data_IF_647910358657
#
_entry.id   IF_647910358657
#
_cell.length_a   1.000
_cell.length_b   1.000
_cell.length_c   1.000
_cell.angle_alpha   90.00
_cell.angle_beta   90.00
_cell.angle_gamma   90.00
#
_symmetry.space_group_name_H-M   'P 1'
#
loop_
_entity.id
_entity.type
_entity.pdbx_description
1 polymer ?
#
# COMPACT_ATOMS: atom_id res chain seq x y z
N UNK A 1 -37.62 31.92 81.54
CA UNK A 1 -38.11 30.64 81.35
C UNK A 1 -36.93 30.23 79.66
N UNK A 2 -36.37 29.00 80.42
CA UNK A 2 -34.59 28.96 79.44
C UNK A 2 -35.54 27.85 78.53
N UNK A 3 -35.90 27.80 77.83
CA UNK A 3 -36.00 26.26 76.79
C UNK A 3 -34.83 25.62 76.21
N UNK A 4 -34.91 24.45 77.23
CA UNK A 4 -33.29 23.41 76.59
C UNK A 4 -33.85 22.96 75.11
N UNK A 5 -33.18 23.12 74.07
CA UNK A 5 -32.86 22.25 73.05
C UNK A 5 -32.64 20.89 73.30
N UNK A 6 -33.23 19.85 73.14
CA UNK A 6 -33.23 18.31 72.95
C UNK A 6 -32.37 18.31 71.65
N UNK A 7 -30.67 18.63 72.13
CA UNK A 7 -29.58 17.54 71.28
C UNK A 7 -30.02 16.22 70.93
N UNK A 8 -30.30 15.62 69.81
CA UNK A 8 -30.99 14.24 69.20
C UNK A 8 -29.32 14.04 68.97
N UNK A 9 -29.07 13.24 70.10
CA UNK A 9 -28.07 11.98 69.82
C UNK A 9 -28.34 11.24 68.74
N UNK A 10 -27.50 11.05 67.60
CA UNK A 10 -27.22 9.37 67.27
C UNK A 10 -26.78 8.09 67.86
N UNK A 11 -28.00 7.06 67.97
CA UNK A 11 -27.62 6.29 68.08
C UNK A 11 -26.41 5.13 67.88
N UNK A 12 -25.59 4.32 68.70
CA UNK A 12 -25.00 3.68 68.27
C UNK A 12 -25.29 2.54 66.77
N UNK A 13 -25.94 1.87 66.87
CA UNK A 13 -26.97 1.12 65.83
C UNK A 13 -27.04 2.05 64.61
N UNK A 14 -27.10 3.09 64.55
CA UNK A 14 -27.98 4.30 63.21
C UNK A 14 -26.44 4.15 62.37
N UNK A 15 -25.27 4.50 63.07
CA UNK A 15 -23.95 4.81 63.03
C UNK A 15 -23.47 3.77 62.55
N UNK A 16 -23.63 2.47 63.39
CA UNK A 16 -23.15 0.88 62.59
C UNK A 16 -23.78 1.15 60.81
N UNK A 17 -25.39 1.08 60.95
CA UNK A 17 -26.27 0.89 59.60
C UNK A 17 -25.17 1.72 58.65
N UNK A 18 -25.23 3.00 58.48
CA UNK A 18 -24.60 4.13 57.96
C UNK A 18 -23.40 3.82 57.43
N UNK A 19 -22.69 2.84 58.12
CA UNK A 19 -21.47 2.56 57.71
C UNK A 19 -21.17 1.56 56.79
N UNK A 20 -22.26 0.12 57.40
CA UNK A 20 -22.36 -0.87 56.20
C UNK A 20 -23.00 0.03 54.98
N UNK A 21 -23.87 0.73 55.03
CA UNK A 21 -24.54 1.10 53.57
C UNK A 21 -23.75 1.21 52.80
N UNK A 22 -22.71 2.76 53.15
CA UNK A 22 -21.83 3.59 52.74
C UNK A 22 -20.80 2.35 52.51
N UNK A 23 -20.34 1.46 53.28
CA UNK A 23 -19.39 0.64 52.83
C UNK A 23 -19.68 -0.55 51.41
N UNK A 24 -21.05 -1.06 51.29
CA UNK A 24 -22.18 -1.67 50.12
C UNK A 24 -21.99 -0.79 48.80
N UNK A 25 -22.23 0.83 49.37
CA UNK A 25 -22.20 1.44 48.18
C UNK A 25 -20.99 1.98 47.45
N UNK A 26 -19.75 2.19 48.54
CA UNK A 26 -18.80 1.93 47.70
C UNK A 26 -18.02 1.36 46.92
N UNK A 27 -17.98 0.14 47.32
CA UNK A 27 -17.62 -1.29 46.87
C UNK A 27 -18.52 -1.03 45.34
N UNK A 28 -20.01 -1.17 45.34
CA UNK A 28 -20.70 -1.10 43.79
C UNK A 28 -20.03 -0.22 43.21
N UNK A 29 -19.92 0.94 43.59
CA UNK A 29 -19.43 2.37 42.67
C UNK A 29 -18.20 2.06 42.29
N UNK A 30 -17.59 2.06 42.73
CA UNK A 30 -15.61 1.58 42.43
C UNK A 30 -15.63 0.33 41.85
N UNK A 31 -16.76 -0.98 41.65
CA UNK A 31 -16.50 -1.31 40.97
C UNK A 31 -17.07 -1.24 38.64
N UNK A 32 -18.27 -0.41 39.19
CA UNK A 32 -18.45 0.30 38.11
C UNK A 32 -17.80 1.17 37.62
N UNK A 33 -17.18 1.87 38.63
CA UNK A 33 -16.52 3.26 37.73
C UNK A 33 -15.15 1.94 36.99
N UNK A 34 -14.64 1.01 37.57
CA UNK A 34 -13.47 0.29 36.84
C UNK A 34 -13.55 -0.74 35.63
N UNK A 35 -15.29 -0.87 36.18
CA UNK A 35 -15.30 -1.82 34.60
C UNK A 35 -15.89 -0.44 33.25
N UNK A 36 -15.92 0.38 34.00
CA UNK A 36 -16.49 1.40 32.79
C UNK A 36 -14.99 1.95 31.91
N UNK A 37 -13.90 2.50 32.97
CA UNK A 37 -13.05 2.84 32.07
C UNK A 37 -11.96 1.55 31.38
N UNK A 38 -12.39 0.27 32.22
CA UNK A 38 -11.76 -0.78 31.28
C UNK A 38 -12.57 -0.67 30.00
N UNK A 39 -13.72 -0.61 30.11
CA UNK A 39 -14.45 -0.36 28.61
C UNK A 39 -13.91 0.56 27.67
N UNK A 40 -13.56 1.45 28.13
CA UNK A 40 -13.63 2.96 27.40
C UNK A 40 -12.29 2.88 26.66
N UNK A 41 -10.85 2.31 27.67
CA UNK A 41 -9.95 1.78 27.22
C UNK A 41 -9.80 1.03 26.07
N UNK A 42 -10.30 -0.26 26.05
CA UNK A 42 -10.78 -1.15 25.02
C UNK A 42 -11.06 -0.87 23.95
N UNK A 43 -12.27 -0.27 24.14
CA UNK A 43 -12.90 0.85 23.10
C UNK A 43 -11.93 1.49 22.33
N UNK A 44 -11.06 2.49 22.63
CA UNK A 44 -10.15 2.96 22.05
C UNK A 44 -8.83 2.44 21.30
N UNK A 45 -8.54 1.48 21.94
CA UNK A 45 -7.57 0.79 21.13
C UNK A 45 -8.07 -0.31 19.76
N UNK A 46 -9.10 -0.47 20.56
CA UNK A 46 -9.94 -1.23 18.73
C UNK A 46 -10.34 -0.13 17.67
N UNK A 47 -10.62 1.02 17.93
CA UNK A 47 -10.36 2.47 16.99
C UNK A 47 -9.38 2.50 16.72
N UNK A 48 -8.36 2.64 17.25
CA UNK A 48 -7.09 3.32 16.95
C UNK A 48 -6.18 1.71 16.11
N UNK A 49 -6.85 0.21 16.36
CA UNK A 49 -6.09 -0.71 15.49
C UNK A 49 -7.37 -0.57 13.90
N UNK A 50 -8.53 -0.07 13.93
CA UNK A 50 -9.34 -0.01 12.96
C UNK A 50 -8.52 1.01 11.85
N UNK A 51 -8.10 2.31 12.52
CA UNK A 51 -8.06 3.03 12.30
C UNK A 51 -6.57 2.88 11.25
N UNK A 52 -5.26 2.44 11.80
CA UNK A 52 -4.32 2.10 11.32
C UNK A 52 -4.21 1.18 10.00
N UNK A 53 -5.24 0.02 10.28
CA UNK A 53 -5.73 -1.17 9.37
C UNK A 53 -5.94 -0.73 8.17
N UNK A 54 -7.24 0.37 8.34
CA UNK A 54 -7.78 1.31 7.14
C UNK A 54 -6.99 2.50 6.40
N UNK A 55 -5.90 2.68 7.14
CA UNK A 55 -4.79 3.94 6.75
C UNK A 55 -4.19 3.37 5.80
N UNK A 56 -3.29 1.45 6.45
CA UNK A 56 -2.63 1.00 5.77
C UNK A 56 -3.52 0.50 3.95
N UNK A 57 -4.62 0.13 4.41
CA UNK A 57 -5.17 -0.28 3.25
C UNK A 57 -5.41 0.27 1.55
N UNK A 58 -5.70 1.79 2.80
CA UNK A 58 -6.62 2.63 1.57
C UNK A 58 -4.93 3.42 0.94
N UNK A 59 -3.90 3.21 1.91
CA UNK A 59 -2.52 3.93 1.42
C UNK A 59 -1.77 3.08 0.09
N UNK A 60 -2.19 1.33 0.52
CA UNK A 60 -1.71 0.06 -0.39
C UNK A 60 -2.43 0.59 -1.54
N UNK A 61 -3.78 0.59 -1.90
CA UNK A 61 -4.78 0.41 -2.85
C UNK A 61 -4.41 1.70 -3.47
N UNK A 62 -4.78 2.45 -3.24
CA UNK A 62 -4.17 3.91 -3.86
C UNK A 62 -3.04 3.79 -4.54
N UNK A 63 -1.96 3.53 -4.23
CA UNK A 63 -0.84 3.55 -5.02
C UNK A 63 -0.53 2.71 -5.80
N UNK A 64 -0.99 1.21 -5.50
CA UNK A 64 -1.33 0.03 -7.06
C UNK A 64 -2.28 0.50 -7.92
N UNK A 65 -3.07 1.41 -7.85
CA UNK A 65 -4.07 2.14 -8.87
C UNK A 65 -3.35 2.32 -9.51
N UNK A 66 -2.43 2.66 -9.34
CA UNK A 66 -1.06 3.59 -10.63
C UNK A 66 -0.03 2.48 -11.40
N UNK A 67 -0.31 1.09 -10.36
CA UNK A 67 0.54 0.32 -11.34
C UNK A 67 0.68 0.05 -13.11
N UNK A 68 1.61 0.14 -13.22
CA UNK A 68 1.77 -0.59 -14.30
C UNK A 68 1.32 -1.92 -15.00
N UNK A 69 0.40 -2.09 -15.60
CA UNK A 69 -0.09 -3.11 -16.29
C UNK A 69 1.55 -3.94 -16.38
N UNK A 70 0.86 -5.86 -16.07
CA UNK A 70 2.02 -6.92 -15.66
C UNK A 70 3.18 -6.52 -15.07
N UNK A 71 3.49 -5.27 -14.10
CA UNK A 71 4.61 -4.92 -13.16
C UNK A 71 4.61 -5.66 -11.90
N UNK A 72 3.33 -6.04 -11.24
CA UNK A 72 3.15 -6.92 -10.33
C UNK A 72 4.24 -8.16 -10.01
N UNK A 73 5.19 -8.10 -8.60
CA UNK A 73 5.46 -9.37 -8.75
C UNK A 73 5.90 -9.58 -7.26
N UNK A 74 5.79 -10.84 -6.62
CA UNK A 74 5.91 -11.08 -5.30
C UNK A 74 7.64 -11.72 -4.90
N UNK A 75 8.06 -11.27 -4.38
CA UNK A 75 9.36 -11.91 -3.81
C UNK A 75 8.82 -13.15 -3.69
N UNK A 76 8.20 -13.58 -2.94
CA UNK A 76 7.34 -15.45 -2.89
C UNK A 76 6.01 -14.77 -2.60
N UNK A 77 5.74 -15.74 -3.15
CA UNK A 77 3.64 -16.04 -2.86
C UNK A 77 3.51 -17.01 -1.86
N UNK A 78 3.77 -18.51 -1.50
CA UNK A 78 4.35 -19.07 -0.16
C UNK A 78 5.17 -19.29 0.73
N UNK A 79 5.42 -19.94 1.56
CA UNK A 79 6.72 -19.93 2.52
C UNK A 79 8.03 -18.84 2.32
N UNK A 80 7.29 -17.73 2.62
CA UNK A 80 7.94 -16.54 2.69
C UNK A 80 9.25 -16.65 3.87
N UNK A 81 9.46 -17.48 4.49
CA UNK A 81 10.10 -17.06 5.71
C UNK A 81 10.14 -15.95 6.97
N UNK A 82 10.57 -14.70 6.87
CA UNK A 82 10.85 -13.60 7.42
C UNK A 82 10.54 -12.52 6.77
N UNK A 83 10.35 -12.41 5.74
CA UNK A 83 9.10 -11.40 4.72
C UNK A 83 8.66 -11.28 3.74
N UNK A 84 8.03 -10.82 2.99
CA UNK A 84 7.01 -10.75 1.61
C UNK A 84 7.61 -8.99 1.41
N UNK A 85 7.93 -9.37 -0.15
CA UNK A 85 7.71 -8.24 -0.77
C UNK A 85 6.60 -8.44 -2.02
N UNK A 86 6.29 -6.83 -1.95
CA UNK A 86 5.18 -7.05 -3.09
C UNK A 86 5.95 -5.81 -4.18
N UNK A 87 6.37 -6.12 -5.13
CA UNK A 87 7.20 -5.11 -6.03
C UNK A 87 6.09 -4.99 -7.60
N UNK A 88 5.81 -3.52 -7.34
CA UNK A 88 5.22 -2.88 -8.75
C UNK A 88 5.86 -1.49 -9.39
N UNK A 89 5.43 -1.63 -10.44
CA UNK A 89 6.98 0.06 -11.25
C UNK A 89 5.09 1.02 -11.44
N UNK A 90 5.22 1.72 -10.78
CA UNK A 90 4.02 2.90 -11.27
C UNK A 90 4.31 3.70 -12.22
N UNK A 91 2.97 4.18 -12.93
CA UNK A 91 2.96 4.91 -14.41
C UNK A 91 2.97 6.20 -13.76
N UNK A 92 3.44 7.30 -14.28
CA UNK A 92 2.91 8.65 -14.14
C UNK A 92 2.37 9.45 -14.91
N UNK A 93 1.87 8.81 -16.09
CA UNK A 93 1.54 8.96 -17.33
C UNK A 93 1.22 7.65 -18.43
N UNK A 94 -0.24 8.09 -18.75
CA UNK A 94 -0.16 6.46 -20.03
C UNK A 94 -0.85 7.56 -21.47
N UNK A 95 -0.68 7.31 -22.36
CA UNK A 95 -1.39 7.78 -23.72
C UNK A 95 -1.21 7.06 -24.87
N UNK A 96 -2.00 7.21 -25.47
CA UNK A 96 -2.38 6.12 -26.75
C UNK A 96 -1.01 6.96 -27.97
N UNK A 97 -0.51 5.78 -28.52
CA UNK A 97 0.79 6.31 -29.78
C UNK A 97 0.19 6.06 -31.50
N UNK A 98 0.55 6.32 -32.04
CA UNK A 98 -0.52 6.41 -33.33
C UNK A 98 0.81 5.73 -34.22
N UNK A 99 0.03 5.12 -35.49
CA UNK A 99 1.22 4.38 -36.48
C UNK A 99 1.46 3.41 -36.19
N UNK A 100 2.93 2.90 -36.66
CA UNK A 100 3.36 1.92 -36.57
C UNK A 100 4.80 1.94 -35.73
N UNK A 101 5.13 1.19 -35.03
CA UNK A 101 6.33 1.29 -34.07
C UNK A 101 7.39 0.91 -35.52
N UNK A 102 8.48 2.02 -35.48
CA UNK A 102 9.46 2.55 -36.37
C UNK A 102 10.70 0.98 -35.88
N UNK A 103 10.68 0.14 -36.96
CA UNK A 103 11.76 -1.02 -37.25
C UNK A 103 13.04 -0.50 -37.69
N UNK A 104 13.39 0.43 -37.41
CA UNK A 104 14.69 1.07 -38.42
C UNK A 104 14.85 2.90 -37.65
N UNK A 105 16.15 2.97 -37.44
CA UNK A 105 16.35 4.10 -36.78
C UNK A 105 16.43 5.09 -37.94
N UNK A 106 15.36 6.32 -37.22
CA UNK A 106 15.57 6.93 -36.06
C UNK A 106 13.93 6.00 -35.42
N UNK A 107 14.12 5.96 -34.20
CA UNK A 107 13.37 5.30 -33.45
C UNK A 107 12.09 6.17 -32.75
N UNK A 108 11.08 6.73 -33.52
CA UNK A 108 10.53 8.12 -33.27
C UNK A 108 9.27 7.16 -32.78
N UNK A 109 8.25 7.50 -31.81
CA UNK A 109 7.00 6.90 -31.19
C UNK A 109 6.27 8.53 -31.47
N UNK A 110 5.18 8.19 -32.40
CA UNK A 110 4.30 9.34 -32.20
C UNK A 110 3.32 9.45 -31.53
N UNK A 111 3.01 10.39 -30.37
CA UNK A 111 1.77 10.00 -29.11
C UNK A 111 0.72 11.39 -28.84
N UNK A 112 0.03 10.89 -28.55
CA UNK A 112 -1.26 11.73 -28.33
C UNK A 112 -0.28 13.01 -27.13
N UNK A 113 -1.25 13.89 -26.94
CA UNK A 113 -0.05 14.89 -26.61
C UNK A 113 0.01 15.23 -25.31
N UNK A 114 0.20 15.77 -24.33
CA UNK A 114 0.41 15.45 -22.79
C UNK A 114 -0.25 16.51 -21.86
N UNK A 115 0.05 17.69 -22.57
CA UNK A 115 -0.32 19.01 -22.49
C UNK A 115 -1.96 19.29 -22.64
N UNK A 116 -2.38 18.86 -23.56
CA UNK A 116 -3.71 19.07 -23.83
C UNK A 116 -4.67 18.36 -22.89
N UNK A 117 -3.91 17.12 -22.35
CA UNK A 117 -4.71 16.45 -21.15
C UNK A 117 -4.88 16.30 -19.80
N UNK A 118 -3.53 17.02 -19.17
CA UNK A 118 -3.17 17.44 -18.11
C UNK A 118 -2.43 16.47 -17.02
N UNK A 119 -1.53 16.07 -18.43
CA UNK A 119 -0.80 14.45 -18.19
C UNK A 119 0.46 14.95 -17.47
N UNK A 120 1.67 14.48 -17.36
CA UNK A 120 2.65 14.57 -16.67
C UNK A 120 3.66 14.04 -17.46
N UNK A 121 4.12 15.37 -18.29
CA UNK A 121 5.52 15.49 -19.21
C UNK A 121 6.93 14.64 -19.06
N UNK A 122 7.24 13.65 -20.07
CA UNK A 122 8.12 13.11 -20.04
C UNK A 122 9.19 14.29 -20.50
N UNK A 123 10.47 13.37 -19.62
CA UNK A 123 11.65 14.05 -19.12
C UNK A 123 12.90 12.94 -20.05
N UNK A 124 14.10 13.73 -20.54
CA UNK A 124 14.85 12.89 -20.85
C UNK A 124 15.63 11.69 -19.50
N UNK A 125 15.82 10.83 -20.27
CA UNK A 125 15.98 9.62 -19.30
C UNK A 125 14.76 9.08 -18.41
N UNK A 126 13.98 9.54 -18.71
CA UNK A 126 12.08 8.93 -18.14
C UNK A 126 12.42 7.31 -19.18
N UNK A 127 11.76 6.55 -18.23
CA UNK A 127 10.92 5.34 -18.89
C UNK A 127 10.13 4.98 -19.47
N UNK A 128 10.08 4.33 -20.48
CA UNK A 128 8.21 4.28 -21.46
C UNK A 128 8.25 2.87 -21.51
N UNK A 129 7.76 2.28 -21.44
CA UNK A 129 6.96 0.52 -21.82
C UNK A 129 6.02 0.67 -22.72
N UNK A 130 6.02 -0.28 -23.58
CA UNK A 130 4.75 -0.84 -24.44
C UNK A 130 4.63 -2.10 -24.47
N UNK A 131 3.67 -2.36 -24.14
CA UNK A 131 2.75 -3.77 -24.10
C UNK A 131 3.72 -5.07 -23.67
N UNK A 132 3.89 -4.66 -22.27
CA UNK A 132 4.45 -5.70 -21.48
C UNK A 132 3.67 -7.18 -20.94
N UNK A 133 3.50 -7.54 -21.29
CA UNK A 133 2.88 -9.56 -21.09
C UNK A 133 3.49 -9.82 -19.47
N UNK A 134 4.40 -9.91 -18.97
CA UNK A 134 4.98 -10.46 -17.56
C UNK A 134 5.77 -9.31 -17.17
N UNK A 135 5.82 -9.57 -15.61
CA UNK A 135 6.62 -8.93 -14.78
C UNK A 135 8.20 -8.47 -15.52
N UNK A 136 8.80 -9.88 -16.00
CA UNK A 136 10.09 -9.94 -16.59
C UNK A 136 10.81 -8.65 -17.74
N UNK A 137 9.42 -8.86 -18.71
CA UNK A 137 9.28 -7.97 -19.56
C UNK A 137 9.34 -6.25 -19.00
N UNK A 138 8.75 -5.94 -18.14
CA UNK A 138 8.92 -4.92 -17.54
C UNK A 138 10.27 -4.74 -16.39
N UNK A 139 10.49 -5.38 -15.87
CA UNK A 139 12.20 -5.20 -15.10
C UNK A 139 13.74 -5.13 -16.24
N UNK A 140 13.59 -6.42 -16.91
CA UNK A 140 14.58 -6.64 -17.83
C UNK A 140 14.37 -6.22 -19.27
N UNK A 141 15.59 -4.92 -19.13
CA UNK A 141 15.65 -3.83 -20.63
C UNK A 141 15.88 -4.72 -21.49
N UNK A 142 16.30 -6.12 -21.91
CA UNK A 142 16.67 -6.50 -22.68
C UNK A 142 15.88 -7.41 -23.77
N UNK A 143 14.66 -7.48 -23.09
CA UNK A 143 12.99 -7.52 -23.55
C UNK A 143 12.55 -6.71 -24.31
N UNK A 144 13.27 -4.99 -24.31
CA UNK A 144 13.06 -3.98 -25.63
C UNK A 144 11.49 -3.42 -25.07
N UNK A 145 10.99 -4.01 -24.19
CA UNK A 145 9.18 -3.43 -23.63
C UNK A 145 9.70 -2.50 -23.13
N UNK A 146 10.56 -1.85 -22.40
CA UNK A 146 11.22 -0.83 -21.23
C UNK A 146 12.19 -0.49 -21.68
N UNK A 147 12.22 1.42 -22.67
CA UNK A 147 12.80 1.78 -22.83
C UNK A 147 13.33 3.44 -22.57
N UNK A 148 14.77 3.87 -22.55
CA UNK A 148 14.67 5.15 -21.83
C UNK A 148 14.42 6.03 -23.02
N UNK A 149 13.90 7.59 -22.51
CA UNK A 149 13.91 8.43 -23.73
C UNK A 149 14.90 9.08 -23.94
N UNK A 150 15.37 9.33 -24.65
CA UNK A 150 16.52 9.94 -25.29
C UNK A 150 16.46 11.43 -25.74
N UNK A 151 15.16 11.42 -26.68
CA UNK A 151 14.63 13.15 -27.43
C UNK A 151 13.30 12.61 -26.91
N UNK A 152 12.69 13.98 -26.82
CA UNK A 152 11.34 14.19 -26.45
C UNK A 152 10.91 15.67 -27.26
N UNK A 153 9.99 15.27 -27.97
CA UNK A 153 9.79 17.15 -28.78
C UNK A 153 8.39 17.16 -28.51
N UNK A 154 7.46 18.08 -27.81
CA UNK A 154 6.13 18.52 -27.55
C UNK A 154 5.66 19.20 -28.47
N UNK A 155 4.69 19.39 -28.94
CA UNK A 155 4.07 20.64 -30.34
C UNK A 155 3.20 21.45 -29.58
N UNK A 156 3.45 22.64 -29.23
CA UNK A 156 2.18 23.54 -29.12
C UNK A 156 0.95 23.95 -29.98
N UNK A 157 1.74 22.94 -31.04
CA UNK A 157 0.46 23.37 -32.19
C UNK A 157 0.15 21.85 -32.82
N UNK A 158 0.24 20.67 -32.28
CA UNK A 158 -0.28 19.76 -32.80
C UNK A 158 -0.77 18.55 -31.78
N UNK A 159 -1.61 17.93 -32.12
CA UNK A 159 -1.98 16.94 -30.88
C UNK A 159 -1.59 15.93 -30.85
N UNK A 160 0.16 15.89 -31.36
CA UNK A 160 1.09 14.79 -31.03
C UNK A 160 2.13 15.41 -30.57
N UNK A 161 2.96 14.80 -29.52
CA UNK A 161 4.80 14.78 -29.35
C UNK A 161 5.32 12.99 -29.84
N UNK A 162 6.67 14.04 -30.17
CA UNK A 162 7.40 13.03 -30.77
C UNK A 162 8.49 11.91 -29.42
N UNK A 163 8.37 10.87 -29.28
CA UNK A 163 9.34 10.39 -28.23
C UNK A 163 10.29 9.56 -28.97
N UNK A 164 11.89 10.10 -28.83
CA UNK A 164 12.68 8.95 -29.36
C UNK A 164 13.56 8.59 -28.62
N UNK A 165 13.58 6.73 -29.20
CA UNK A 165 14.76 5.74 -28.29
C UNK A 165 15.85 5.85 -28.91
N UNK A 166 16.36 4.79 -28.18
CA UNK A 166 17.76 4.45 -29.07
C UNK A 166 17.70 3.22 -29.74
N UNK A 167 16.78 2.52 -29.74
CA UNK A 167 15.91 1.26 -29.95
C UNK A 167 14.66 1.14 -30.19
N UNK A 168 14.36 0.06 -30.83
CA UNK A 168 12.93 0.11 -31.23
C UNK A 168 12.40 -0.93 -30.17
N UNK A 169 11.11 -0.84 -29.66
CA UNK A 169 10.14 -1.81 -28.98
C UNK A 169 10.05 -3.06 -29.71
N UNK A 170 9.85 -4.39 -29.42
CA UNK A 170 9.90 -5.77 -29.34
C UNK A 170 8.37 -5.81 -30.04
N UNK A 171 7.25 -5.09 -29.59
CA UNK A 171 6.07 -5.65 -30.18
C UNK A 171 5.29 -4.39 -29.79
N UNK A 172 4.24 -4.24 -30.78
CA UNK A 172 3.03 -3.59 -30.79
C UNK A 172 1.90 -3.51 -29.78
N UNK A 173 1.74 -2.19 -28.95
CA UNK A 173 0.32 -2.53 -28.31
C UNK A 173 -0.64 -2.77 -29.04
N UNK A 174 -1.77 -4.01 -29.07
CA UNK A 174 -2.97 -3.72 -29.71
C UNK A 174 -4.14 -3.06 -29.57
N UNK A 175 -3.62 -1.84 -28.10
CA UNK A 175 -4.36 -0.75 -27.91
C UNK A 175 -3.73 0.49 -28.37
N UNK A 176 -2.33 0.20 -28.74
CA UNK A 176 -1.53 1.17 -29.22
C UNK A 176 -0.87 2.35 -27.96
N UNK A 177 -1.05 1.67 -27.15
CA UNK A 177 -0.27 2.50 -25.61
C UNK A 177 0.85 2.49 -24.98
N UNK A 178 0.94 3.66 -24.61
CA UNK A 178 2.59 4.14 -24.48
C UNK A 178 2.23 4.60 -22.54
N UNK A 179 3.02 4.09 -21.47
CA UNK A 179 2.75 3.88 -20.13
C UNK A 179 4.25 5.17 -20.36
N UNK A 180 4.33 6.00 -19.21
CA UNK A 180 5.77 6.84 -18.79
C UNK A 180 5.84 6.32 -17.23
N UNK A 181 6.95 5.75 -17.33
CA UNK A 181 7.61 4.97 -15.67
C UNK A 181 7.60 5.72 -14.73
N UNK A 182 7.65 5.59 -13.77
CA UNK A 182 7.97 6.36 -12.46
C UNK A 182 9.25 4.84 -11.80
N UNK A 183 10.40 5.07 -11.14
CA UNK A 183 11.05 4.12 -10.22
C UNK A 183 10.28 3.36 -9.58
N UNK A 184 10.61 1.63 -9.62
CA UNK A 184 9.88 0.54 -8.97
C UNK A 184 9.83 1.02 -7.59
N UNK A 185 8.62 0.52 -7.05
CA UNK A 185 8.13 0.61 -5.49
C UNK A 185 7.73 -0.44 -5.09
N UNK A 186 8.79 -1.17 -3.92
CA UNK A 186 8.44 -2.58 -2.95
C UNK A 186 8.05 -2.32 -1.25
N UNK A 187 6.71 -2.96 -1.35
CA UNK A 187 5.50 -3.09 0.12
C UNK A 187 6.25 -4.47 0.33
N UNK A 188 7.42 -4.76 1.99
CA UNK A 188 7.67 -5.37 2.20
C UNK A 188 6.87 -5.55 3.39
N UNK A 189 7.00 -6.60 3.91
CA UNK A 189 6.39 -7.06 5.54
C UNK A 189 7.54 -7.43 6.31
N UNK A 190 7.80 -7.40 6.90
CA UNK A 190 9.22 -7.68 8.01
C UNK A 190 8.94 -7.77 9.04
N UNK A 191 8.84 -8.72 10.14
CA UNK A 191 8.42 -9.32 11.76
C UNK A 191 6.78 -8.49 11.36
N UNK A 192 6.62 -7.83 12.39
CA UNK A 192 5.50 -6.84 12.49
C UNK A 192 5.06 -5.84 12.10
N UNK A 193 5.89 -5.58 11.08
CA UNK A 193 6.27 -4.14 10.20
C UNK A 193 5.87 -3.91 9.07
N UNK A 194 4.93 -3.09 8.19
CA UNK A 194 5.33 -2.81 6.29
C UNK A 194 6.06 -1.74 6.52
N UNK A 195 6.92 -1.83 5.09
CA UNK A 195 7.50 -1.02 4.82
C UNK A 195 7.55 -0.75 3.40
N UNK A 196 8.11 0.99 3.11
CA UNK A 196 8.03 0.97 1.76
C UNK A 196 8.91 1.66 1.42
N UNK A 197 9.59 1.02 -0.11
CA UNK A 197 10.78 0.48 -0.26
C UNK A 197 10.68 1.54 -1.70
N UNK A 198 11.64 2.87 -2.48
CA UNK A 198 11.82 3.33 -3.14
C UNK A 198 13.32 3.79 -4.07
N UNK A 199 13.39 3.97 -4.72
CA UNK A 199 14.85 5.03 -5.16
C UNK A 199 16.05 3.54 -5.43
N UNK A 200 15.65 2.27 -5.67
CA UNK A 200 16.46 1.29 -5.72
C UNK A 200 16.57 1.03 -7.38
N UNK A 201 15.83 1.57 -8.44
CA UNK A 201 15.54 1.29 -9.80
C UNK A 201 15.18 0.13 -10.05
N UNK A 202 15.26 -0.49 -11.06
CA UNK A 202 15.27 -1.67 -11.75
C UNK A 202 15.74 -2.27 -11.93
N UNK A 203 15.39 -3.90 -10.98
CA UNK A 203 16.35 -4.84 -11.22
C UNK A 203 15.64 -6.10 -11.91
N UNK A 204 16.74 -7.12 -12.49
CA UNK A 204 15.97 -8.35 -13.09
C UNK A 204 15.33 -9.03 -12.14
N UNK A 205 16.21 -9.79 -11.29
CA UNK A 205 15.55 -10.27 -10.06
C UNK A 205 15.05 -9.33 -9.47
N UNK A 206 14.02 -9.64 -8.27
CA UNK A 206 13.35 -8.61 -7.44
C UNK A 206 13.97 -8.75 -6.56
N UNK A 207 14.27 -7.69 -5.48
CA UNK A 207 15.22 -7.60 -4.29
C UNK A 207 14.36 -7.95 -3.01
N UNK A 208 15.18 -8.77 -2.28
CA UNK A 208 14.15 -8.92 -1.24
C UNK A 208 14.42 -8.16 -0.23
N UNK A 209 13.68 -7.94 1.35
CA UNK A 209 13.98 -6.96 1.91
C UNK A 209 15.22 -6.76 2.64
N UNK A 210 16.00 -7.88 2.84
CA UNK A 210 17.38 -7.61 2.78
C UNK A 210 18.33 -7.05 2.21
N UNK A 211 18.41 -7.62 0.61
CA UNK A 211 18.75 -6.88 -0.68
C UNK A 211 18.45 -5.33 -0.29
N UNK A 212 17.39 -4.55 0.09
CA UNK A 212 16.47 -3.30 -0.56
C UNK A 212 17.25 -2.44 0.70
N UNK A 213 17.60 -2.82 2.01
CA UNK A 213 18.35 -2.04 3.16
C UNK A 213 19.94 -2.36 3.10
N UNK A 214 20.36 -3.28 2.13
CA UNK A 214 22.01 -2.75 1.71
C UNK A 214 22.24 -2.26 0.97
N UNK A 215 21.16 -2.12 -0.10
CA UNK A 215 21.08 -1.02 -1.46
C UNK A 215 21.29 0.62 -1.17
N UNK A 216 22.08 0.97 -1.70
CA UNK A 216 22.74 2.77 -1.24
C UNK A 216 21.54 3.65 -1.84
N UNK A 217 21.26 4.96 -1.07
CA UNK A 217 20.16 5.64 -1.69
C UNK A 217 18.59 4.85 -1.56
N UNK A 218 18.56 4.02 -1.42
CA UNK A 218 16.96 3.61 -1.03
C UNK A 218 16.30 3.82 0.18
N UNK A 219 15.31 4.69 -0.16
CA UNK A 219 14.81 5.10 1.04
C UNK A 219 13.11 4.43 1.60
N UNK A 220 13.23 3.71 3.01
CA UNK A 220 12.73 2.75 3.63
C UNK A 220 11.29 3.48 4.55
N UNK A 221 10.31 3.91 4.21
CA UNK A 221 9.41 4.35 5.30
C UNK A 221 8.10 3.41 5.74
N UNK A 222 8.01 3.61 7.21
CA UNK A 222 7.39 2.84 7.73
C UNK A 222 5.97 2.80 7.42
N UNK A 223 5.11 1.90 6.82
CA UNK A 223 3.86 2.38 6.78
C UNK A 223 2.89 2.08 7.77
N UNK A 224 2.60 0.33 8.51
CA UNK A 224 2.00 -0.04 9.43
C UNK A 224 3.34 -1.07 10.52
N UNK A 225 2.39 -1.41 11.66
CA UNK A 225 3.32 -1.60 12.88
C UNK A 225 2.06 -2.57 13.15
N UNK A 226 2.25 -3.60 14.34
CA UNK A 226 1.26 -4.70 14.05
C UNK A 226 0.91 -6.18 13.52
N UNK A 227 1.40 -6.16 12.90
CA UNK A 227 1.31 -6.85 11.58
C UNK A 227 1.69 -8.92 12.08
N UNK A 228 0.78 -9.46 12.20
CA UNK A 228 0.95 -11.09 13.24
C UNK A 228 1.01 -12.14 11.91
N UNK A 229 1.12 -11.59 10.74
CA UNK A 229 1.37 -12.87 9.78
C UNK A 229 2.30 -13.74 9.85
N UNK A 230 1.70 -15.01 10.19
CA UNK A 230 2.76 -16.17 9.58
C UNK A 230 3.21 -15.87 8.16
N UNK A 231 3.87 -15.95 7.67
CA UNK A 231 4.07 -15.10 6.57
C UNK A 231 4.28 -17.14 5.06
N UNK A 232 4.82 -17.95 6.70
CA UNK A 232 4.94 -19.16 5.72
C UNK A 232 3.72 -19.93 5.63
N UNK A 233 2.56 -19.70 6.32
CA UNK A 233 1.47 -20.10 6.11
C UNK A 233 0.27 -19.31 5.39
N UNK A 234 0.27 -17.50 6.12
CA UNK A 234 -0.23 -16.99 6.18
C UNK A 234 0.22 -15.82 5.06
N UNK A 235 0.50 -15.55 4.09
CA UNK A 235 1.21 -14.86 3.29
C UNK A 235 0.70 -13.65 3.40
N UNK A 236 0.93 -12.19 3.46
CA UNK A 236 -0.06 -11.05 3.58
C UNK A 236 -0.40 -10.65 2.29
N UNK A 237 0.51 -11.09 1.48
CA UNK A 237 0.17 -10.35 0.19
C UNK A 237 -0.03 -11.95 -1.19
N UNK A 238 -1.37 -11.87 -1.89
CA UNK A 238 -1.35 -12.90 -2.94
C UNK A 238 -1.66 -12.15 -3.80
N UNK A 239 -0.94 -13.13 -5.43
CA UNK A 239 -1.70 -12.22 -6.71
C UNK A 239 -2.87 -13.38 -7.13
N UNK A 240 -3.74 -12.70 -7.15
CA UNK A 240 -4.88 -13.82 -7.89
C UNK A 240 -3.99 -14.42 -9.70
N UNK A 241 -4.45 -15.33 -9.94
CA UNK A 241 -4.16 -16.02 -11.10
C UNK A 241 -4.36 -14.80 -12.10
N UNK A 242 -3.29 -14.48 -12.84
CA UNK A 242 -3.18 -13.80 -14.22
C UNK A 242 -3.57 -14.03 -15.59
N UNK A 243 -5.22 -14.49 -15.40
CA UNK A 243 -5.67 -15.63 -16.46
C UNK A 243 -6.52 -14.64 -16.94
N UNK A 244 -6.19 -14.14 -18.29
CA UNK A 244 -6.87 -13.03 -19.50
C UNK A 244 -7.66 -11.79 -19.19
N UNK A 245 -7.82 -11.37 -17.88
CA UNK A 245 -8.41 -10.90 -17.38
C UNK A 245 -7.72 -9.45 -17.12
N UNK A 246 -8.96 -8.03 -17.84
CA UNK A 246 -8.69 -6.69 -17.94
C UNK A 246 -7.87 -6.37 -16.86
N UNK A 247 -7.77 -7.18 -15.46
CA UNK A 247 -7.50 -6.58 -14.41
C UNK A 247 -6.78 -7.87 -13.86
N UNK A 248 -5.78 -7.04 -12.81
CA UNK A 248 -5.00 -8.37 -12.43
C UNK A 248 -5.30 -8.08 -10.61
N UNK A 249 -5.79 -8.61 -9.71
CA UNK A 249 -6.66 -8.85 -8.56
C UNK A 249 -5.48 -9.18 -7.58
N UNK A 250 -4.88 -8.36 -6.41
CA UNK A 250 -4.03 -8.23 -5.51
C UNK A 250 -5.01 -8.74 -4.00
N UNK A 251 -4.66 -10.15 -3.43
CA UNK A 251 -5.55 -10.06 -2.16
C UNK A 251 -4.49 -9.93 -0.57
N UNK A 252 -5.09 -8.66 -0.12
CA UNK A 252 -4.00 -8.20 1.16
C UNK A 252 -4.83 -9.09 1.87
N UNK A 253 -4.46 -9.71 2.71
CA UNK A 253 -5.01 -10.50 4.17
C UNK A 253 -3.27 -10.00 5.07
N UNK A 254 -4.01 -8.73 5.57
CA UNK A 254 -3.86 -8.29 7.40
C UNK A 254 -4.10 -9.12 8.54
N UNK A 255 -3.24 -9.73 8.96
CA UNK A 255 -3.64 -9.95 10.79
C UNK A 255 -3.00 -9.34 11.46
N UNK A 256 -3.41 -8.41 12.19
CA UNK A 256 -2.99 -7.24 13.00
C UNK A 256 -3.32 -7.50 13.83
N UNK A 257 -2.33 -7.65 15.59
CA UNK A 257 -2.73 -7.52 16.69
C UNK A 257 -2.50 -6.51 17.67
N UNK A 258 -3.19 -5.64 18.33
CA UNK A 258 -2.80 -4.24 18.85
C UNK A 258 -2.64 -4.55 20.20
N UNK A 259 -3.09 -5.49 20.76
CA UNK A 259 -2.86 -5.70 22.59
C UNK A 259 -2.83 -7.47 22.33
N UNK A 260 -2.49 -7.77 23.21
CA UNK A 260 -1.18 -9.43 23.55
C UNK A 260 -2.83 -10.69 23.27
N UNK A 261 -4.07 -9.82 23.70
CA UNK A 261 -5.47 -11.18 23.40
C UNK A 261 -6.05 -11.07 22.32
N UNK A 262 -5.85 -9.66 21.51
CA UNK A 262 -6.96 -10.30 20.09
C UNK A 262 -6.03 -9.36 18.77
N UNK A 263 -6.60 -10.23 18.38
CA UNK A 263 -6.16 -10.14 16.52
C UNK A 263 -7.66 -10.07 15.75
N UNK A 264 -6.76 -8.92 14.95
CA UNK A 264 -8.07 -8.67 13.74
C UNK A 264 -7.55 -9.39 12.41
N UNK A 265 -8.69 -9.49 11.52
CA UNK A 265 -8.33 -10.31 10.24
C UNK A 265 -9.14 -9.14 8.99
N UNK A 266 -7.91 -8.75 8.45
CA UNK A 266 -8.54 -7.78 7.33
C UNK A 266 -8.43 -8.27 5.99
N UNK A 267 -9.60 -8.44 5.20
CA UNK A 267 -9.21 -9.04 3.80
C UNK A 267 -9.51 -8.00 3.08
N UNK A 268 -8.66 -7.67 1.81
CA UNK A 268 -8.61 -6.70 1.13
C UNK A 268 -8.63 -6.90 0.01
N UNK A 269 -9.28 -6.74 -1.41
CA UNK A 269 -9.50 -7.05 -2.87
C UNK A 269 -9.04 -6.06 -3.56
N UNK A 270 -8.34 -5.63 -4.35
CA UNK A 270 -7.58 -4.70 -4.69
C UNK A 270 -7.51 -4.81 -6.28
N UNK A 271 -8.13 -4.23 -7.44
CA UNK A 271 -8.08 -4.56 -8.47
C UNK A 271 -7.60 -3.50 -9.61
N UNK A 272 -7.15 -4.36 -10.01
CA UNK A 272 -5.41 -3.06 -10.58
C UNK A 272 -5.78 -3.33 -12.11
N UNK A 273 -6.22 -2.08 -12.83
CA UNK A 273 -6.14 -2.14 -14.39
C UNK A 273 -4.96 -3.02 -14.94
N UNK A 274 -5.00 -4.15 -15.76
CA UNK A 274 -4.14 -5.33 -16.70
C UNK A 274 -3.85 -5.04 -17.57
N UNK A 275 -4.01 -3.69 -18.76
CA UNK A 275 -4.46 -3.81 -20.22
C UNK A 275 -3.28 -3.34 -20.87
N UNK A 276 -2.22 -3.68 -21.14
CA UNK A 276 -1.03 -3.36 -21.60
C UNK A 276 -1.30 -2.81 -23.16
#
# INVERSE_FOLDING_TARGET
MSKYLKQSAFTLIELLLVMVILGILAVTSFAFINSGFNIYSQGVERQEAVAQARFMLTRLAKELRHAMPNSLRLSCENNCGLSQCLEFTPFQSATHYTGYLPNTAPFIVTAVDFELNDLTQPSLGDWASIYPLDPAEVYDVSNNKRLQLTNFVSSSYSELDQWQFEQAFAQESPAKRIYLLATPVSFCVEGTQLYRYQDYGFNSSQLDAVELQATTGVKRDLLALHIENNLVNNAFFRIGDIALTRNAVLNIHAIMAFNDNEAMMFNHEVHIPNVP
#
